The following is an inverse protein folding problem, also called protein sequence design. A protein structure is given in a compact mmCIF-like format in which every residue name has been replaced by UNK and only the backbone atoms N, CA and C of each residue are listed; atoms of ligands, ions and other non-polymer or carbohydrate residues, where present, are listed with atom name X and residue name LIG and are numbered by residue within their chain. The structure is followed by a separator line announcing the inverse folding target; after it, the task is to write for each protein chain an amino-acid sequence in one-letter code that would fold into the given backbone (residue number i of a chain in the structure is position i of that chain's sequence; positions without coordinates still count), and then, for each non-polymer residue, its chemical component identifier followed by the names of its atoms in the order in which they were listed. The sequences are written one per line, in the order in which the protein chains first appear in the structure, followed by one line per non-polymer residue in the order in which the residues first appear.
data_IF_465648178594
#
_entry.id   IF_465648178594
#
_cell.length_a   1.000
_cell.length_b   1.000
_cell.length_c   1.000
_cell.angle_alpha   90.00
_cell.angle_beta   90.00
_cell.angle_gamma   90.00
#
_symmetry.space_group_name_H-M   'P 1'
#
loop_
_entity.id
_entity.type
_entity.pdbx_description
1 polymer ?
#
# COMPACT_ATOMS: atom_id res chain seq x y z
N UNK A 1 22.46 24.58 -7.56
CA UNK A 1 20.93 24.12 -7.33
C UNK A 1 20.54 23.38 -6.35
N UNK A 2 20.71 24.05 -5.08
CA UNK A 2 19.99 22.84 -3.91
C UNK A 2 18.58 22.38 -4.52
N UNK A 3 18.08 21.35 -4.58
CA UNK A 3 16.73 20.53 -4.85
C UNK A 3 16.36 20.50 -3.25
N UNK A 4 15.61 21.47 -2.89
CA UNK A 4 14.90 21.09 -1.51
C UNK A 4 14.21 20.23 -1.60
N UNK A 5 14.76 19.09 -1.19
CA UNK A 5 14.07 17.83 -0.94
C UNK A 5 12.44 17.82 -0.45
N UNK A 6 11.04 17.65 -1.37
CA UNK A 6 10.02 18.02 -0.74
C UNK A 6 9.62 17.91 0.61
N UNK A 7 9.63 18.50 1.54
CA UNK A 7 9.27 18.35 3.16
C UNK A 7 8.08 18.14 2.86
N UNK A 8 6.78 16.96 2.86
CA UNK A 8 6.16 16.73 3.43
C UNK A 8 5.69 14.95 3.58
N UNK A 9 5.39 14.58 4.73
CA UNK A 9 5.05 12.94 5.12
C UNK A 9 4.20 12.49 3.72
N UNK A 10 4.73 11.85 3.20
CA UNK A 10 3.81 11.47 1.66
C UNK A 10 3.22 9.88 2.31
N UNK A 11 3.45 9.64 3.29
CA UNK A 11 2.94 8.87 4.46
C UNK A 11 1.64 9.19 5.19
N UNK A 12 0.28 9.21 5.14
CA UNK A 12 -0.69 10.08 6.30
C UNK A 12 -1.63 8.70 6.89
N UNK A 13 -1.80 8.85 7.81
CA UNK A 13 -2.77 7.91 9.03
C UNK A 13 -3.42 7.11 8.33
N UNK A 14 -4.54 7.07 7.32
CA UNK A 14 -4.81 5.76 6.75
C UNK A 14 -3.92 4.81 5.93
N UNK A 15 -3.09 5.02 5.25
CA UNK A 15 -2.14 4.64 4.98
C UNK A 15 -1.58 3.38 5.93
N UNK A 16 -1.10 3.62 7.59
CA UNK A 16 -1.02 3.62 8.23
C UNK A 16 -1.53 2.17 8.96
N UNK A 17 -3.02 2.77 8.81
CA UNK A 17 -4.31 1.78 9.24
C UNK A 17 -4.46 0.78 8.41
N UNK A 18 -4.18 1.30 7.10
CA UNK A 18 -4.47 0.23 5.98
C UNK A 18 -3.47 -0.92 6.17
N UNK A 19 -2.13 -0.54 6.36
CA UNK A 19 -0.64 -1.39 6.32
C UNK A 19 -1.03 -2.37 7.48
N UNK A 20 -1.01 -1.85 8.46
CA UNK A 20 -1.65 -2.55 10.27
C UNK A 20 -2.42 -3.65 9.67
N UNK A 21 -4.18 -2.99 9.53
CA UNK A 21 -4.72 -3.61 9.37
C UNK A 21 -4.87 -4.94 8.72
N UNK A 22 -4.51 -4.77 7.47
CA UNK A 22 -3.53 -5.53 6.08
C UNK A 22 -2.60 -7.11 6.78
N UNK A 23 -1.90 -6.35 7.87
CA UNK A 23 -0.74 -7.48 8.03
C UNK A 23 0.46 -7.11 7.42
N UNK A 24 0.37 -6.47 6.96
CA UNK A 24 1.76 -5.93 6.09
C UNK A 24 3.05 -6.34 6.77
N UNK A 25 3.93 -6.97 6.59
CA UNK A 25 5.33 -7.05 6.70
C UNK A 25 6.24 -6.02 6.61
N UNK A 26 7.41 -5.39 7.75
CA UNK A 26 8.51 -4.06 7.77
C UNK A 26 8.77 -4.10 6.71
N UNK A 27 8.98 -5.10 5.71
CA UNK A 27 9.71 -5.35 4.11
C UNK A 27 8.86 -4.47 3.39
N UNK A 28 7.43 -4.95 3.13
CA UNK A 28 5.97 -4.56 2.64
C UNK A 28 5.91 -2.85 3.00
N UNK A 29 6.35 -2.30 3.97
CA UNK A 29 6.37 -1.21 4.59
C UNK A 29 7.50 -0.29 3.80
N UNK A 30 8.89 -0.79 4.04
CA UNK A 30 9.37 -0.14 3.02
C UNK A 30 9.66 0.07 1.52
N UNK A 31 8.87 -1.09 0.80
CA UNK A 31 8.52 -0.76 -0.37
C UNK A 31 7.66 0.15 -0.64
N UNK A 32 6.43 -0.18 -0.13
CA UNK A 32 5.31 1.07 -0.30
C UNK A 32 5.95 2.48 0.30
N UNK A 33 6.93 2.83 1.53
CA UNK A 33 7.22 4.02 1.74
C UNK A 33 8.36 4.69 0.39
N UNK A 34 9.41 3.77 -0.01
CA UNK A 34 10.00 3.95 -1.17
C UNK A 34 9.14 4.39 -2.55
N UNK A 35 8.12 3.47 -2.69
CA UNK A 35 6.97 4.24 -3.89
C UNK A 35 6.15 5.63 -3.61
N UNK A 36 5.74 5.82 -2.34
CA UNK A 36 5.11 7.13 -2.06
C UNK A 36 6.10 8.46 -1.99
N UNK A 37 7.69 7.95 -1.80
CA UNK A 37 8.43 9.31 -1.53
C UNK A 37 9.07 9.52 -3.30
N UNK A 38 7.84 9.23 -4.39
CA UNK A 38 8.23 9.92 -5.55
C UNK A 38 6.96 10.21 -6.03
N UNK A 39 5.68 9.84 -5.16
CA UNK A 39 4.18 10.47 -5.97
C UNK A 39 4.50 11.63 -6.29
N UNK A 40 3.58 12.16 -7.52
CA UNK A 40 3.78 13.56 -7.58
C UNK A 40 2.64 13.61 -6.37
N UNK A 41 2.51 15.32 -6.55
CA UNK A 41 1.60 15.95 -5.09
C UNK A 41 0.46 16.04 -6.10
N UNK A 42 -0.49 15.55 -5.12
CA UNK A 42 -2.11 15.05 -5.30
C UNK A 42 -2.61 13.74 -5.89
N UNK A 43 -1.47 13.15 -6.56
CA UNK A 43 -1.37 12.01 -7.49
C UNK A 43 -1.48 10.95 -6.62
N UNK A 44 -2.42 10.05 -6.99
CA UNK A 44 -2.81 8.44 -6.40
C UNK A 44 -1.68 7.11 -7.51
N UNK A 45 -1.14 7.82 -8.45
CA UNK A 45 -0.38 6.90 -9.66
C UNK A 45 1.16 6.80 -8.98
N UNK A 46 1.96 6.05 -8.32
CA UNK A 46 2.63 5.42 -7.95
C UNK A 46 3.90 5.00 -9.23
N UNK A 47 5.18 5.30 -9.34
CA UNK A 47 5.69 4.81 -10.56
C UNK A 47 7.26 5.11 -9.72
N UNK A 48 7.67 3.67 -9.43
CA UNK A 48 9.16 3.23 -9.44
C UNK A 48 9.61 2.29 -9.94
N UNK A 49 11.08 2.20 -10.44
CA UNK A 49 11.76 0.91 -10.77
C UNK A 49 12.13 0.16 -9.66
N UNK A 50 12.15 -1.36 -9.71
CA UNK A 50 12.68 -1.80 -9.05
C UNK A 50 14.19 -1.86 -8.46
N UNK A 51 15.14 -1.81 -9.36
CA UNK A 51 16.56 -0.83 -8.64
C UNK A 51 16.45 -0.15 -8.18
N UNK A 52 15.37 0.91 -8.67
CA UNK A 52 15.81 2.71 -7.41
C UNK A 52 14.86 2.11 -6.05
N UNK A 53 13.82 1.06 -6.44
CA UNK A 53 13.05 0.29 -5.00
C UNK A 53 14.33 0.04 -3.88
N UNK A 54 15.37 -1.09 -4.65
CA UNK A 54 16.19 -1.86 -4.33
C UNK A 54 17.20 -0.70 -3.63
N UNK A 55 18.21 0.18 -4.03
CA UNK A 55 18.26 1.91 -3.60
C UNK A 55 17.71 2.37 -2.50
N UNK A 56 17.10 2.43 -2.32
CA UNK A 56 16.07 3.06 -1.38
C UNK A 56 15.80 2.48 -0.04
N UNK A 57 15.52 0.96 -0.46
CA UNK A 57 15.33 -0.20 0.87
C UNK A 57 16.59 -1.02 0.85
N UNK A 58 17.42 -0.92 0.60
CA UNK A 58 18.73 -2.09 0.72
C UNK A 58 18.30 -3.40 0.50
N UNK A 59 17.17 -3.66 -0.49
CA UNK A 59 16.91 -5.10 -0.89
C UNK A 59 17.25 -5.57 -1.29
N UNK A 60 16.90 -7.49 -2.18
CA UNK A 60 17.89 -7.06 -3.62
C UNK A 60 16.39 -7.10 -4.46
N UNK A 61 16.69 -7.47 -5.43
CA UNK A 61 15.86 -7.23 -6.49
C UNK A 61 14.05 -8.03 -6.55
N UNK A 62 14.38 -9.64 -6.02
CA UNK A 62 13.88 -10.55 -6.15
C UNK A 62 12.68 -10.35 -5.02
N UNK A 63 13.13 -10.24 -3.83
CA UNK A 63 12.56 -9.68 -2.41
C UNK A 63 11.78 -8.44 -2.72
N UNK A 64 12.38 -7.45 -3.78
CA UNK A 64 11.62 -6.43 -3.98
C UNK A 64 10.01 -6.48 -5.08
N UNK A 65 10.61 -7.93 -6.03
CA UNK A 65 9.49 -8.20 -6.46
C UNK A 65 8.75 -8.72 -6.06
N UNK A 66 8.97 -9.76 -5.03
CA UNK A 66 8.26 -10.14 -4.74
C UNK A 66 7.33 -9.68 -3.75
N UNK A 67 7.53 -8.67 -2.73
CA UNK A 67 6.92 -7.49 -1.84
C UNK A 67 6.06 -6.84 -2.73
N UNK A 68 5.95 -6.12 -3.77
CA UNK A 68 5.49 -5.40 -4.72
C UNK A 68 4.00 -6.52 -5.20
N UNK A 69 4.51 -7.62 -5.48
CA UNK A 69 3.48 -8.63 -5.78
C UNK A 69 2.69 -8.48 -4.62
N UNK A 70 3.11 -9.31 -3.49
CA UNK A 70 2.45 -9.35 -2.19
C UNK A 70 1.60 -8.02 -1.53
N UNK A 71 2.29 -6.77 -2.05
CA UNK A 71 1.57 -5.67 -1.72
C UNK A 71 0.03 -5.37 -2.74
N UNK A 72 0.39 -5.64 -3.77
CA UNK A 72 -0.79 -5.72 -4.40
C UNK A 72 -2.02 -6.93 -4.50
N UNK A 73 -1.94 -7.54 -3.71
CA UNK A 73 -2.88 -8.62 -3.36
C UNK A 73 -3.03 -8.72 -2.13
N UNK A 74 -3.01 -7.54 -1.16
CA UNK A 74 -3.24 -6.92 0.17
C UNK A 74 -4.60 -5.98 -0.23
N UNK A 75 -5.17 -5.95 0.32
CA UNK A 75 -6.93 -5.32 1.11
C UNK A 75 -6.74 -5.03 2.29
N UNK A 76 -7.84 -3.96 2.71
CA UNK A 76 -8.33 -3.28 3.47
C UNK A 76 -9.49 -3.94 3.66
N UNK A 77 -10.01 -3.55 4.93
CA UNK A 77 -11.49 -3.21 4.83
C UNK A 77 -12.22 -2.53 5.97
N UNK A 78 -13.46 -1.85 5.00
CA UNK A 78 -13.91 -0.33 5.08
C UNK A 78 -15.00 -0.88 6.54
N UNK A 79 -15.56 0.18 7.52
CA UNK A 79 -16.22 -0.32 8.54
C UNK A 79 -17.51 -0.78 8.13
N UNK A 80 -17.71 -0.25 6.62
CA UNK A 80 -19.33 -0.82 5.98
C UNK A 80 -18.94 -1.92 5.30
N UNK A 81 -17.77 -3.08 5.71
CA UNK A 81 -17.36 -4.55 5.27
C UNK A 81 -17.24 -4.63 3.98
N UNK A 82 -16.59 -3.24 3.38
CA UNK A 82 -15.96 -3.43 2.16
C UNK A 82 -14.50 -3.98 1.47
N UNK A 83 -14.51 -4.56 1.04
CA UNK A 83 -12.51 -4.81 1.04
C UNK A 83 -12.38 -3.65 -0.41
N UNK A 84 -11.15 -3.45 -0.16
CA UNK A 84 -10.82 -2.20 -0.81
C UNK A 84 -8.81 -2.70 -1.37
N UNK A 85 -8.19 -3.01 -2.25
CA UNK A 85 -6.71 -3.09 -2.68
C UNK A 85 -6.45 -2.54 -2.16
N UNK A 86 -4.57 -2.06 -1.65
CA UNK A 86 -3.64 -0.99 -0.85
C UNK A 86 -2.97 -0.28 -1.81
N UNK A 87 -2.72 -1.00 -3.20
CA UNK A 87 -1.91 -1.01 -4.19
C UNK A 87 -2.63 -1.81 -5.59
N UNK A 88 -2.98 -1.29 -6.27
CA UNK A 88 -3.23 -1.63 -7.56
C UNK A 88 -2.26 -1.41 -8.76
N UNK A 89 -1.94 -2.77 -9.46
CA UNK A 89 -0.75 -2.61 -10.50
C UNK A 89 -1.86 -1.55 -12.23
N UNK A 90 -1.78 -0.91 -12.23
CA UNK A 90 -2.52 -0.26 -13.74
C UNK A 90 -1.43 -0.48 -14.75
N UNK A 91 -0.22 -0.82 -14.52
CA UNK A 91 0.82 -0.85 -15.40
C UNK A 91 1.65 -1.95 -14.94
N UNK A 92 1.59 -2.89 -15.74
CA UNK A 92 2.93 -4.19 -15.06
C UNK A 92 4.19 -3.39 -15.66
N UNK A 93 5.75 -3.77 -15.09
CA UNK A 93 6.88 -3.35 -15.82
C UNK A 93 7.07 -4.37 -16.69
N UNK A 94 7.42 -3.41 -18.08
CA UNK A 94 7.74 -4.32 -19.26
C UNK A 94 9.52 -4.50 -19.02
N UNK A 95 9.92 -4.94 -20.03
CA UNK A 95 11.47 -5.01 -20.14
C UNK A 95 12.00 -4.10 -19.97
N UNK A 96 12.86 -3.14 -19.26
CA UNK A 96 13.50 -1.79 -18.88
C UNK A 96 12.16 -0.53 -18.54
N UNK A 97 11.11 -0.96 -17.73
CA UNK A 97 10.10 -0.11 -17.88
C UNK A 97 9.09 -0.44 -16.90
N UNK A 98 9.12 1.17 -16.15
CA UNK A 98 8.94 1.63 -14.74
C UNK A 98 6.98 0.69 -14.56
N UNK A 99 7.15 0.01 -13.46
CA UNK A 99 5.76 -0.48 -13.89
C UNK A 99 4.70 0.85 -12.51
N UNK A 100 3.15 0.95 -13.37
CA UNK A 100 2.40 1.96 -12.79
C UNK A 100 1.44 1.51 -11.69
N UNK A 101 1.10 2.04 -10.78
CA UNK A 101 0.06 1.56 -9.60
C UNK A 101 -0.03 2.49 -9.20
N UNK A 102 -1.70 2.13 -9.09
CA UNK A 102 -2.26 3.28 -8.10
C UNK A 102 -2.13 2.95 -6.79
N UNK A 103 -2.11 3.80 -5.81
CA UNK A 103 -2.46 3.87 -4.48
C UNK A 103 -4.31 4.19 -4.01
N UNK A 104 -4.79 3.09 -3.26
CA UNK A 104 -6.09 3.16 -3.56
C UNK A 104 -6.81 3.36 -1.90
N UNK A 105 -5.50 3.53 -1.31
CA UNK A 105 -5.73 4.14 0.38
C UNK A 105 -6.27 5.62 0.31
N UNK A 106 -7.28 6.06 0.65
CA UNK A 106 -7.66 7.80 0.15
C UNK A 106 -6.47 8.94 0.93
N UNK A 107 -6.93 9.90 0.75
CA UNK A 107 -5.62 10.70 1.25
C UNK A 107 -6.47 11.26 1.84
N UNK A 108 -7.43 12.05 2.32
CA UNK A 108 -8.80 12.26 2.99
C UNK A 108 -9.72 11.29 3.48
N UNK A 109 -9.82 11.33 4.61
CA UNK A 109 -10.50 10.37 5.50
C UNK A 109 -10.87 11.29 6.92
N UNK A 110 -12.26 11.30 7.22
CA UNK A 110 -12.40 12.15 7.98
C UNK A 110 -11.24 12.18 9.39
N UNK A 111 -10.41 12.91 9.51
CA UNK A 111 -9.63 12.68 10.91
C UNK A 111 -9.22 11.62 11.35
N UNK A 112 -9.56 10.65 11.55
CA UNK A 112 -9.55 9.44 12.88
C UNK A 112 -9.60 7.56 12.22
N UNK A 113 -8.95 7.86 11.02
CA UNK A 113 -9.46 6.63 10.63
C UNK A 113 -10.66 5.63 10.78
N UNK A 114 -11.62 6.17 11.02
CA UNK A 114 -12.84 5.79 11.35
C UNK A 114 -13.17 4.86 10.29
N UNK A 115 -13.05 5.15 9.34
CA UNK A 115 -13.38 4.52 7.86
C UNK A 115 -13.00 2.76 7.50
N UNK A 116 -12.05 2.78 8.54
CA UNK A 116 -11.38 1.15 8.77
C UNK A 116 -11.63 0.66 9.36
N UNK A 117 -12.01 -1.13 9.54
CA UNK A 117 -12.15 -1.61 10.68
C UNK A 117 -10.55 -2.19 10.91
N UNK A 118 -10.73 -2.22 12.31
CA UNK A 118 -9.44 -2.58 13.49
C UNK A 118 -8.16 -3.77 13.09
N UNK A 119 -7.61 -3.68 13.38
CA UNK A 119 -7.10 -5.35 12.89
C UNK A 119 -7.67 -6.67 13.75
N UNK A 120 -8.16 -6.47 14.72
CA UNK A 120 -8.83 -7.72 15.64
C UNK A 120 -10.47 -7.13 14.84
N UNK A 121 -11.21 -6.45 15.00
CA UNK A 121 -12.13 -6.60 13.98
C UNK A 121 -12.32 -6.81 12.74
N UNK A 122 -11.34 -6.62 11.98
CA UNK A 122 -10.98 -7.46 10.24
C UNK A 122 -10.76 -9.10 10.90
N UNK A 123 -10.51 -9.62 11.75
CA UNK A 123 -9.95 -10.62 12.16
C UNK A 123 -11.32 -11.49 12.40
N UNK A 124 -12.25 -10.79 13.07
CA UNK A 124 -13.86 -11.34 13.59
C UNK A 124 -14.56 -11.12 12.07
N UNK A 125 -14.58 -10.19 11.17
CA UNK A 125 -15.04 -10.28 10.26
C UNK A 125 -14.91 -11.26 8.88
N UNK A 126 -13.54 -11.40 9.40
CA UNK A 126 -13.39 -12.87 8.10
C UNK A 126 -13.74 -13.70 8.96
N UNK A 127 -13.76 -13.97 9.86
CA UNK A 127 -14.38 -15.23 10.87
C UNK A 127 -15.44 -15.34 10.24
N UNK A 128 -16.63 -14.72 10.42
CA UNK A 128 -18.08 -14.38 10.13
C UNK A 128 -17.98 -14.76 8.53
N UNK A 129 -17.20 -14.21 7.76
CA UNK A 129 -17.10 -14.30 6.33
C UNK A 129 -17.25 -16.31 6.00
N UNK A 130 -16.38 -16.79 6.66
CA UNK A 130 -15.83 -18.21 6.07
C UNK A 130 -16.74 -18.94 7.10
N UNK A 131 -17.53 -18.62 7.75
CA UNK A 131 -18.04 -19.11 8.70
C UNK A 131 -19.56 -19.72 7.62
N UNK A 132 -19.81 -18.90 6.64
CA UNK A 132 -21.35 -19.18 5.87
C UNK A 132 -21.10 -19.79 4.50
N UNK A 133 -19.82 -20.50 4.35
CA UNK A 133 -19.22 -21.63 3.77
C UNK A 133 -19.63 -22.84 3.98
N UNK A 134 -20.78 -23.09 5.50
CA UNK A 134 -20.68 -24.14 5.53
C UNK A 134 -22.16 -24.66 5.98
N UNK A 135 -23.04 -23.82 5.31
CA UNK A 135 -24.65 -24.13 5.63
C UNK A 135 -25.44 -24.91 4.29
#
# INVERSE_FOLDING_TARGET
MSEESPSYSRVWGPIVHAMVQSGASGQEWAVLVALLRWQREGSNILSMSVPTICKYTGLDEDTVRHRLSSLSKRYFVSAGGNEFPILEVIKPAGKGRTALYALCVPRLGPEDGSNMLTRKERVEWEKRRGGNDNV
#
